data_IF_018957930055
#
_entry.id   IF_018957930055
#
_cell.length_a   1.000
_cell.length_b   1.000
_cell.length_c   1.000
_cell.angle_alpha   90.00
_cell.angle_beta   90.00
_cell.angle_gamma   90.00
#
_symmetry.space_group_name_H-M   'P 1'
#
loop_
_entity.id
_entity.type
_entity.pdbx_description
1 polymer ?
#
# COMPACT_ATOMS: atom_id res chain seq x y z
N UNK A 1 -16.04 -110.30 -53.67
CA UNK A 1 -15.53 -111.17 -52.19
C UNK A 1 -15.87 -110.03 -51.27
N UNK A 2 -16.32 -110.70 -50.61
CA UNK A 2 -17.33 -110.31 -49.11
C UNK A 2 -15.50 -109.94 -48.00
N UNK A 3 -15.71 -109.87 -46.59
CA UNK A 3 -17.04 -108.82 -45.85
C UNK A 3 -16.01 -107.94 -44.87
N UNK A 4 -16.72 -107.31 -43.82
CA UNK A 4 -16.80 -107.61 -42.55
C UNK A 4 -16.88 -105.94 -41.87
N UNK A 5 -17.65 -106.25 -40.90
CA UNK A 5 -18.44 -105.84 -39.63
C UNK A 5 -17.31 -105.04 -38.89
N UNK A 6 -18.49 -104.02 -38.25
CA UNK A 6 -17.74 -103.19 -37.22
C UNK A 6 -18.93 -102.42 -36.86
N UNK A 7 -19.24 -102.95 -35.64
CA UNK A 7 -20.48 -102.25 -34.93
C UNK A 7 -19.59 -100.91 -34.38
N UNK A 8 -19.57 -99.87 -33.79
CA UNK A 8 -19.04 -98.95 -32.78
C UNK A 8 -20.21 -97.93 -31.82
N UNK A 9 -20.42 -98.51 -30.89
CA UNK A 9 -21.19 -98.03 -30.29
C UNK A 9 -21.52 -96.61 -30.09
N UNK A 10 -22.45 -96.14 -30.25
CA UNK A 10 -22.78 -94.37 -29.86
C UNK A 10 -22.61 -93.97 -28.15
N UNK A 11 -21.97 -93.14 -28.30
CA UNK A 11 -21.38 -92.07 -26.74
C UNK A 11 -21.85 -90.68 -27.18
N UNK A 12 -23.36 -90.32 -26.63
CA UNK A 12 -23.48 -89.26 -26.76
C UNK A 12 -22.42 -88.07 -25.78
N UNK A 13 -22.15 -87.15 -26.56
CA UNK A 13 -21.99 -86.26 -26.11
C UNK A 13 -22.83 -85.75 -24.78
N UNK A 14 -22.16 -85.81 -23.76
CA UNK A 14 -22.23 -84.76 -22.26
C UNK A 14 -23.12 -83.22 -22.72
N UNK A 15 -24.39 -82.75 -22.88
CA UNK A 15 -24.11 -81.72 -22.07
C UNK A 15 -23.79 -81.03 -21.39
N UNK A 16 -22.55 -80.94 -21.15
CA UNK A 16 -21.87 -79.89 -20.00
C UNK A 16 -22.81 -78.47 -19.90
N UNK A 17 -23.78 -78.52 -19.21
CA UNK A 17 -24.28 -77.01 -18.94
C UNK A 17 -23.12 -75.83 -18.67
N UNK A 18 -23.55 -75.13 -19.42
CA UNK A 18 -22.48 -73.65 -19.96
C UNK A 18 -23.68 -72.56 -18.72
N UNK A 19 -24.22 -73.13 -18.49
CA UNK A 19 -25.57 -71.73 -17.55
C UNK A 19 -24.57 -71.73 -16.13
N UNK A 20 -24.05 -72.26 -15.32
CA UNK A 20 -23.27 -71.77 -14.45
C UNK A 20 -22.29 -70.63 -14.33
N UNK A 21 -21.50 -70.46 -15.47
CA UNK A 21 -20.95 -69.23 -15.80
C UNK A 21 -21.66 -67.61 -16.04
N UNK A 22 -22.76 -67.71 -16.14
CA UNK A 22 -23.65 -66.42 -16.65
C UNK A 22 -23.58 -65.76 -15.21
N UNK A 23 -23.64 -66.62 -14.24
CA UNK A 23 -24.68 -65.97 -12.92
C UNK A 23 -23.29 -65.14 -11.97
N UNK A 24 -21.94 -65.09 -12.46
CA UNK A 24 -21.09 -64.60 -11.61
C UNK A 24 -21.10 -62.96 -11.73
N UNK A 25 -20.89 -62.78 -13.07
CA UNK A 25 -20.59 -61.09 -13.71
C UNK A 25 -21.82 -60.28 -13.13
N UNK A 26 -23.04 -61.10 -12.91
CA UNK A 26 -24.12 -60.05 -12.68
C UNK A 26 -24.03 -60.34 -11.27
N UNK A 27 -23.74 -60.92 -10.23
CA UNK A 27 -23.80 -61.28 -8.45
C UNK A 27 -22.17 -59.92 -8.37
N UNK A 28 -21.29 -60.01 -9.18
CA UNK A 28 -20.59 -59.27 -8.67
C UNK A 28 -20.98 -57.63 -9.17
N UNK A 29 -21.58 -57.41 -10.63
CA UNK A 29 -22.26 -56.22 -10.51
C UNK A 29 -22.71 -55.52 -9.59
N UNK A 30 -23.95 -56.24 -9.29
CA UNK A 30 -24.77 -56.24 -8.26
C UNK A 30 -24.36 -55.54 -6.84
N UNK A 31 -23.18 -56.51 -6.46
CA UNK A 31 -22.75 -56.14 -5.52
C UNK A 31 -21.62 -54.71 -5.57
N UNK A 32 -20.81 -54.86 -6.70
CA UNK A 32 -20.39 -53.53 -7.16
C UNK A 32 -21.03 -52.56 -7.15
N UNK A 33 -22.20 -52.20 -7.46
CA UNK A 33 -23.56 -51.17 -7.35
C UNK A 33 -23.79 -50.91 -6.14
N UNK A 34 -23.65 -51.78 -5.53
CA UNK A 34 -24.60 -51.62 -4.20
C UNK A 34 -23.54 -51.36 -3.27
N UNK A 35 -22.18 -51.68 -3.25
CA UNK A 35 -20.86 -51.02 -2.96
C UNK A 35 -20.58 -49.15 -3.43
N UNK A 36 -21.31 -49.46 -4.63
CA UNK A 36 -21.00 -48.03 -5.45
C UNK A 36 -22.35 -46.74 -4.28
N UNK A 37 -23.30 -47.25 -4.16
CA UNK A 37 -24.35 -46.57 -3.28
C UNK A 37 -24.08 -46.22 -2.08
N UNK A 38 -23.58 -47.43 -1.20
CA UNK A 38 -22.94 -47.07 0.12
C UNK A 38 -21.90 -46.34 0.47
N UNK A 39 -21.08 -46.38 -0.64
CA UNK A 39 -19.94 -45.21 -0.94
C UNK A 39 -20.55 -43.83 -1.28
N UNK A 40 -21.29 -43.74 -1.95
CA UNK A 40 -22.05 -42.53 -2.26
C UNK A 40 -22.82 -41.88 -0.74
N UNK A 41 -23.61 -42.62 -0.04
CA UNK A 41 -24.06 -42.76 1.12
C UNK A 41 -23.35 -42.00 2.33
N UNK A 42 -22.18 -42.96 2.22
CA UNK A 42 -21.02 -42.65 3.19
C UNK A 42 -20.25 -41.03 2.86
N UNK A 43 -20.10 -40.96 1.67
CA UNK A 43 -19.31 -39.50 1.15
C UNK A 43 -20.52 -38.43 1.21
N UNK A 44 -21.96 -38.80 0.80
CA UNK A 44 -22.48 -37.57 1.20
C UNK A 44 -23.32 -37.19 2.70
N UNK A 45 -23.55 -38.41 3.23
CA UNK A 45 -23.15 -38.33 4.55
C UNK A 45 -22.06 -37.79 5.42
N UNK A 46 -21.21 -38.39 5.14
CA UNK A 46 -19.62 -37.37 5.64
C UNK A 46 -19.92 -35.93 5.03
N UNK A 47 -20.44 -35.69 4.10
CA UNK A 47 -20.16 -34.46 3.45
C UNK A 47 -21.51 -33.58 4.27
N UNK A 48 -22.53 -34.25 4.42
CA UNK A 48 -23.41 -33.43 5.06
C UNK A 48 -23.47 -33.52 6.69
N UNK A 49 -22.58 -34.62 7.61
CA UNK A 49 -22.07 -34.42 8.84
C UNK A 49 -20.72 -32.99 9.08
N UNK A 50 -19.83 -33.31 8.06
CA UNK A 50 -18.96 -32.12 8.25
C UNK A 50 -19.00 -30.66 7.96
N UNK A 51 -21.03 -30.00 6.77
CA UNK A 51 -21.34 -29.30 6.85
C UNK A 51 -22.01 -28.72 7.91
N UNK A 52 -23.10 -29.89 8.89
CA UNK A 52 -23.90 -29.34 9.51
C UNK A 52 -22.88 -29.24 11.00
N UNK A 53 -22.46 -30.41 11.61
CA UNK A 53 -21.21 -30.59 12.84
C UNK A 53 -20.22 -29.78 13.07
N UNK A 54 -19.39 -29.90 11.59
CA UNK A 54 -18.10 -29.26 11.36
C UNK A 54 -17.37 -30.48 11.48
N UNK A 55 -15.65 -29.96 11.60
CA UNK A 55 -14.72 -30.49 11.79
C UNK A 55 -14.63 -31.08 13.23
N UNK A 56 -14.20 -32.50 13.71
CA UNK A 56 -13.83 -33.34 14.92
C UNK A 56 -13.14 -32.26 15.91
N UNK A 57 -13.36 -32.22 16.99
CA UNK A 57 -12.33 -31.68 18.14
C UNK A 57 -10.77 -32.15 18.03
N UNK A 58 -10.41 -33.58 17.79
CA UNK A 58 -9.38 -33.77 17.78
C UNK A 58 -8.63 -33.71 16.55
N UNK A 59 -9.71 -33.25 15.00
CA UNK A 59 -8.25 -32.94 13.98
C UNK A 59 -8.40 -30.68 14.30
N UNK A 60 -9.61 -30.59 15.11
CA UNK A 60 -9.42 -29.58 15.38
C UNK A 60 -7.92 -28.64 16.47
N UNK A 61 -7.95 -29.93 16.87
CA UNK A 61 -6.74 -29.43 18.37
C UNK A 61 -4.82 -29.65 17.73
N UNK A 62 -5.39 -30.82 16.84
CA UNK A 62 -4.08 -30.84 16.40
C UNK A 62 -3.64 -30.08 15.17
N UNK A 63 -4.95 -29.29 14.20
CA UNK A 63 -4.53 -27.87 13.29
C UNK A 63 -3.94 -26.94 14.48
N UNK A 64 -4.24 -26.65 15.26
CA UNK A 64 -4.02 -25.14 16.47
C UNK A 64 -2.79 -25.69 16.70
N UNK A 65 -2.55 -27.19 17.34
CA UNK A 65 -1.27 -27.52 17.96
C UNK A 65 0.07 -27.09 16.54
N UNK A 66 -0.23 -27.45 15.33
CA UNK A 66 0.52 -27.15 14.24
C UNK A 66 0.88 -25.66 13.88
N UNK A 67 -0.51 -25.32 14.30
CA UNK A 67 -0.52 -23.55 14.07
C UNK A 67 0.68 -23.03 15.12
N UNK A 68 0.23 -23.45 16.58
CA UNK A 68 1.08 -22.82 17.55
C UNK A 68 2.74 -23.20 17.44
N UNK A 69 2.97 -24.45 16.86
CA UNK A 69 4.66 -24.54 16.59
C UNK A 69 4.94 -23.88 15.73
N UNK A 70 4.24 -22.96 14.97
CA UNK A 70 4.84 -22.33 13.91
C UNK A 70 4.68 -21.00 14.44
N UNK A 71 4.18 -20.53 15.42
CA UNK A 71 4.56 -19.37 16.24
C UNK A 71 3.30 -18.72 15.82
N UNK A 72 2.23 -19.35 15.27
CA UNK A 72 0.53 -18.50 15.01
C UNK A 72 -0.41 -19.23 15.93
N UNK A 73 -0.70 -18.22 16.96
CA UNK A 73 -2.07 -18.43 17.58
C UNK A 73 -3.15 -18.24 16.95
N UNK A 74 -4.14 -19.22 16.89
CA UNK A 74 -5.53 -18.84 15.57
C UNK A 74 -6.23 -19.58 16.85
N UNK A 75 -7.82 -18.68 16.88
CA UNK A 75 -8.40 -19.59 17.28
C UNK A 75 -9.66 -19.60 16.72
N UNK A 76 -10.40 -20.13 16.63
CA UNK A 76 -11.99 -20.48 15.94
C UNK A 76 -13.23 -21.29 16.30
N UNK A 77 -14.36 -20.54 16.47
CA UNK A 77 -15.51 -21.38 17.37
C UNK A 77 -15.84 -22.54 16.50
N UNK A 78 -15.54 -22.60 15.45
CA UNK A 78 -16.17 -23.87 14.02
C UNK A 78 -15.79 -23.46 13.12
N UNK A 79 -15.15 -24.69 11.90
CA UNK A 79 -15.16 -25.30 11.03
C UNK A 79 -15.83 -26.00 10.57
N UNK A 80 -16.17 -25.42 9.40
CA UNK A 80 -17.59 -26.40 8.12
C UNK A 80 -17.26 -26.55 6.78
N UNK A 81 -17.33 -27.46 6.40
CA UNK A 81 -17.07 -27.79 5.24
C UNK A 81 -17.86 -27.71 4.30
N UNK A 82 -17.94 -26.72 3.47
CA UNK A 82 -18.98 -26.24 2.56
C UNK A 82 -18.98 -26.61 0.93
N UNK A 83 -19.75 -27.55 0.01
CA UNK A 83 -19.22 -28.32 -0.86
C UNK A 83 -18.84 -26.97 -2.20
N UNK A 84 -19.24 -25.75 -1.88
CA UNK A 84 -19.81 -24.35 -3.02
C UNK A 84 -18.60 -23.74 -2.81
N UNK A 85 -18.04 -23.54 -1.49
CA UNK A 85 -17.35 -22.66 -0.90
C UNK A 85 -15.87 -23.01 -0.36
N UNK A 86 -15.75 -24.20 -0.49
CA UNK A 86 -14.73 -24.98 0.58
C UNK A 86 -14.88 -24.85 1.91
N UNK A 87 -13.61 -24.49 2.44
CA UNK A 87 -13.63 -24.43 3.91
C UNK A 87 -13.98 -22.87 4.49
N UNK A 88 -15.02 -23.38 5.47
CA UNK A 88 -15.59 -22.24 6.23
C UNK A 88 -15.35 -22.00 7.65
N UNK A 89 -14.34 -21.78 8.33
CA UNK A 89 -13.88 -20.80 9.45
C UNK A 89 -14.67 -20.02 9.81
N UNK A 90 -15.50 -19.65 11.25
CA UNK A 90 -16.53 -18.80 12.09
C UNK A 90 -15.42 -18.63 13.22
N UNK A 91 -15.93 -17.38 13.42
CA UNK A 91 -15.61 -16.18 14.90
C UNK A 91 -13.68 -16.55 14.50
N UNK A 92 -12.99 -16.34 13.83
CA UNK A 92 -11.44 -16.51 13.45
C UNK A 92 -11.12 -15.42 14.79
N UNK A 93 -10.39 -15.91 15.27
CA UNK A 93 -9.29 -14.87 15.64
C UNK A 93 -7.66 -15.51 15.39
N UNK A 94 -6.77 -14.30 15.09
CA UNK A 94 -5.71 -14.92 14.76
C UNK A 94 -4.69 -13.80 15.65
N UNK A 95 -3.98 -13.84 16.72
CA UNK A 95 -3.47 -13.37 17.37
C UNK A 95 -1.98 -13.97 17.54
N UNK A 96 -0.59 -12.98 17.79
CA UNK A 96 1.11 -13.69 18.24
C UNK A 96 0.67 -14.25 20.17
N UNK A 97 0.59 -15.52 20.11
CA UNK A 97 0.48 -15.83 22.07
C UNK A 97 1.75 -14.86 22.34
N UNK A 98 1.65 -14.16 23.93
CA UNK A 98 2.61 -13.97 24.48
C UNK A 98 3.09 -12.28 24.64
N UNK A 99 2.67 -11.76 23.29
CA UNK A 99 2.81 -10.27 23.30
C UNK A 99 1.53 -9.16 23.50
N UNK A 100 1.81 -8.49 24.29
CA UNK A 100 0.50 -7.78 24.84
C UNK A 100 0.16 -6.48 24.00
N UNK A 101 1.25 -6.80 22.70
CA UNK A 101 1.53 -5.87 21.69
C UNK A 101 1.59 -5.99 20.21
N UNK A 102 0.98 -7.18 20.21
CA UNK A 102 0.73 -8.42 19.20
C UNK A 102 -0.20 -7.55 17.86
N UNK A 103 -0.44 -7.38 16.99
CA UNK A 103 -0.94 -7.41 15.83
C UNK A 103 -2.09 -8.91 16.28
N UNK A 104 -3.30 -8.28 15.99
CA UNK A 104 -4.83 -9.07 16.10
C UNK A 104 -5.48 -8.97 15.10
N UNK A 105 -5.95 -10.13 14.55
CA UNK A 105 -6.78 -9.70 13.68
C UNK A 105 -8.12 -10.66 14.25
N UNK A 106 -9.15 -10.06 13.74
CA UNK A 106 -10.40 -11.15 13.74
C UNK A 106 -11.92 -10.96 13.17
N UNK A 107 -12.30 -12.00 12.63
CA UNK A 107 -12.92 -11.79 11.66
C UNK A 107 -14.29 -13.15 12.10
N UNK A 108 -15.51 -12.62 11.67
CA UNK A 108 -16.76 -13.34 11.74
C UNK A 108 -16.60 -14.71 10.82
N UNK A 109 -16.08 -14.58 9.78
CA UNK A 109 -16.16 -15.87 8.37
C UNK A 109 -14.67 -15.66 7.77
N UNK A 110 -13.92 -16.56 7.69
CA UNK A 110 -12.78 -16.66 6.48
C UNK A 110 -13.48 -17.80 6.02
N UNK A 111 -13.70 -17.71 4.68
CA UNK A 111 -13.76 -19.04 3.81
C UNK A 111 -12.47 -19.02 3.00
N UNK A 112 -11.72 -20.36 2.74
CA UNK A 112 -10.74 -20.74 2.34
C UNK A 112 -11.59 -21.46 0.69
N UNK A 113 -11.45 -20.96 -0.77
CA UNK A 113 -11.64 -21.89 -1.73
C UNK A 113 -10.68 -22.94 -2.08
N UNK A 114 -11.10 -23.78 -2.83
CA UNK A 114 -9.80 -25.24 -2.61
C UNK A 114 -10.44 -25.63 -4.13
N UNK A 115 -9.23 -26.21 -5.06
CA UNK A 115 -9.44 -26.50 -6.22
C UNK A 115 -9.51 -28.04 -5.83
N UNK A 116 -10.92 -28.58 -6.17
CA UNK A 116 -11.24 -29.92 -5.93
C UNK A 116 -10.86 -30.92 -7.46
N UNK A 117 -10.39 -30.36 -7.89
CA UNK A 117 -9.41 -31.58 -9.10
C UNK A 117 -8.17 -31.96 -7.89
N UNK A 118 -7.66 -30.95 -7.61
CA UNK A 118 -6.53 -31.49 -6.92
C UNK A 118 -6.84 -31.75 -5.52
N UNK A 119 -7.90 -31.64 -4.92
CA UNK A 119 -8.47 -32.51 -3.36
C UNK A 119 -8.83 -33.64 -3.79
N UNK A 120 -9.09 -34.51 -4.98
CA UNK A 120 -9.83 -35.60 -5.27
C UNK A 120 -8.34 -36.08 -6.04
N UNK A 121 -7.11 -35.78 -5.97
CA UNK A 121 -5.75 -36.11 -6.20
C UNK A 121 -5.12 -36.07 -5.10
N UNK A 122 -5.79 -35.91 -3.65
CA UNK A 122 -5.14 -35.84 -2.14
C UNK A 122 -4.16 -34.70 -2.33
N UNK A 123 -3.97 -33.76 -3.09
CA UNK A 123 -3.48 -32.28 -3.33
C UNK A 123 -4.08 -31.29 -3.11
N UNK A 124 -4.28 -31.09 -1.96
CA UNK A 124 -5.03 -29.75 -1.63
C UNK A 124 -4.48 -28.48 -2.09
N UNK A 125 -5.32 -27.90 -2.89
CA UNK A 125 -4.60 -26.60 -3.34
C UNK A 125 -5.67 -25.43 -3.00
N UNK A 126 -5.01 -24.42 -2.27
CA UNK A 126 -5.98 -23.04 -1.87
C UNK A 126 -5.95 -22.16 -3.33
N UNK A 127 -7.01 -21.93 -3.51
CA UNK A 127 -7.35 -21.42 -4.53
C UNK A 127 -8.01 -19.54 -4.10
N UNK A 128 -8.25 -19.65 -3.17
CA UNK A 128 -8.65 -18.20 -2.98
C UNK A 128 -9.10 -17.91 -1.46
N UNK A 129 -9.35 -16.46 -0.74
CA UNK A 129 -9.71 -16.49 0.58
C UNK A 129 -10.49 -15.28 0.72
N UNK A 130 -11.51 -15.50 1.04
CA UNK A 130 -12.73 -14.30 1.31
C UNK A 130 -12.88 -14.39 3.10
N UNK A 131 -12.87 -13.03 3.44
CA UNK A 131 -12.78 -12.44 5.09
C UNK A 131 -13.87 -11.78 4.75
N UNK A 132 -15.00 -12.07 5.33
CA UNK A 132 -16.36 -11.61 5.88
C UNK A 132 -16.22 -10.46 7.32
N UNK A 133 -16.49 -9.46 7.92
CA UNK A 133 -16.89 -9.08 8.97
C UNK A 133 -14.86 -8.70 9.51
N UNK A 134 -14.32 -8.63 8.99
CA UNK A 134 -13.43 -8.66 9.53
C UNK A 134 -12.57 -6.78 10.55
N UNK A 135 -11.79 -7.86 11.85
CA UNK A 135 -11.17 -6.84 12.47
C UNK A 135 -9.40 -6.61 12.44
N UNK A 136 -9.30 -5.34 11.70
CA UNK A 136 -7.10 -5.31 12.18
C UNK A 136 -7.29 -4.73 12.76
N UNK A 137 -6.66 -4.89 14.03
CA UNK A 137 -5.92 -4.22 15.21
C UNK A 137 -4.00 -4.12 15.22
N UNK A 138 -3.21 -3.23 14.84
CA UNK A 138 -2.25 -3.08 14.42
C UNK A 138 -1.66 -2.13 15.93
N UNK A 139 -1.19 -3.04 16.93
CA UNK A 139 -0.84 -1.90 18.02
C UNK A 139 0.44 -0.85 17.75
N UNK A 140 0.34 0.29 18.01
CA UNK A 140 1.58 1.30 17.61
C UNK A 140 2.38 1.69 18.91
N UNK A 141 3.94 0.98 18.77
CA UNK A 141 4.49 1.14 19.29
C UNK A 141 5.22 2.83 19.88
N UNK A 142 5.19 3.33 21.11
CA UNK A 142 6.02 4.25 21.26
C UNK A 142 7.02 4.13 22.54
N UNK A 143 8.42 3.81 22.58
CA UNK A 143 9.52 3.66 23.08
C UNK A 143 9.20 2.43 24.20
N UNK A 144 8.72 1.51 23.31
CA UNK A 144 8.21 -0.12 23.49
C UNK A 144 7.25 -0.30 24.68
N UNK A 145 6.13 0.79 24.48
CA UNK A 145 5.37 0.59 25.10
C UNK A 145 3.68 0.68 23.84
N UNK A 146 2.89 0.23 24.35
CA UNK A 146 1.93 0.45 23.27
C UNK A 146 1.01 2.03 23.72
N UNK A 147 1.28 3.49 22.76
CA UNK A 147 1.13 4.03 22.97
C UNK A 147 -0.66 4.14 22.50
N UNK A 148 -0.88 3.65 20.83
CA UNK A 148 -2.13 3.60 20.46
C UNK A 148 -2.58 2.22 19.55
N UNK A 149 -3.63 2.05 19.40
CA UNK A 149 -3.93 1.05 18.47
C UNK A 149 -4.31 1.14 17.23
N UNK A 150 -3.83 1.25 15.74
CA UNK A 150 -4.83 1.51 14.49
C UNK A 150 -5.61 0.39 14.09
N UNK A 151 -7.16 0.93 13.86
CA UNK A 151 -8.38 -0.49 13.74
C UNK A 151 -8.40 -0.26 11.93
N UNK A 152 -8.79 -1.14 11.70
CA UNK A 152 -9.38 -0.97 10.49
C UNK A 152 -10.88 -2.16 10.69
N UNK A 153 -11.92 -1.57 10.29
CA UNK A 153 -13.26 -2.19 11.11
C UNK A 153 -13.84 -2.92 9.55
N UNK A 154 -14.92 -3.70 9.91
CA UNK A 154 -15.65 -4.63 8.64
C UNK A 154 -14.80 -4.45 7.62
N UNK A 155 -13.78 -5.56 8.01
CA UNK A 155 -12.73 -5.86 6.91
C UNK A 155 -13.77 -6.51 5.92
N UNK A 156 -13.63 -6.46 4.35
CA UNK A 156 -14.00 -7.65 3.64
C UNK A 156 -13.61 -7.35 2.45
N UNK A 157 -12.81 -9.03 2.51
CA UNK A 157 -11.57 -9.05 1.36
C UNK A 157 -11.89 -10.03 0.52
N UNK A 158 -11.74 -10.07 -0.59
CA UNK A 158 -11.84 -11.35 -1.80
C UNK A 158 -10.28 -11.22 -2.33
N UNK A 159 -9.45 -12.86 -1.77
CA UNK A 159 -8.08 -12.71 -2.79
C UNK A 159 -8.54 -14.21 -3.30
N UNK A 160 -7.64 -14.25 -4.36
CA UNK A 160 -7.42 -15.44 -5.35
C UNK A 160 -6.32 -15.61 -5.79
N UNK A 161 -5.91 -16.79 -4.97
CA UNK A 161 -4.57 -17.42 -5.50
C UNK A 161 -4.20 -18.41 -6.42
N UNK A 162 -3.29 -17.53 -7.49
CA UNK A 162 -2.59 -18.76 -8.52
C UNK A 162 -1.60 -18.78 -8.30
N UNK A 163 -1.46 -20.05 -7.19
CA UNK A 163 0.07 -20.98 -6.86
C UNK A 163 0.25 -20.14 -5.65
N UNK A 164 1.43 -20.72 -5.50
CA UNK A 164 2.56 -19.70 -4.40
C UNK A 164 3.15 -18.83 -4.35
N UNK A 165 2.99 -18.32 -6.05
CA UNK A 165 3.75 -16.97 -6.33
C UNK A 165 3.38 -16.00 -6.66
N UNK A 166 1.74 -16.13 -6.88
CA UNK A 166 0.67 -14.92 -7.28
C UNK A 166 -0.56 -14.71 -6.44
N UNK A 167 -0.34 -13.94 -5.61
CA UNK A 167 -2.03 -13.46 -4.89
C UNK A 167 -2.79 -12.14 -6.03
N UNK A 168 -4.14 -12.64 -6.26
CA UNK A 168 -4.95 -11.35 -6.49
C UNK A 168 -6.08 -11.21 -5.47
N UNK A 169 -5.61 -9.21 -4.88
CA UNK A 169 -6.47 -8.95 -3.81
C UNK A 169 -7.52 -8.18 -5.19
N UNK A 170 -8.66 -8.94 -5.39
CA UNK A 170 -9.59 -8.46 -6.26
C UNK A 170 -10.37 -7.46 -5.12
N UNK A 171 -11.01 -7.60 -4.46
CA UNK A 171 -11.49 -5.94 -3.42
C UNK A 171 -10.97 -6.51 -1.85
N UNK A 172 -10.28 -5.41 -1.40
CA UNK A 172 -10.19 -5.68 -0.16
C UNK A 172 -10.85 -3.88 0.60
N UNK A 173 -12.34 -4.04 1.18
CA UNK A 173 -13.04 -2.73 1.88
C UNK A 173 -12.76 -2.89 3.26
N UNK A 174 -12.67 -1.51 3.52
CA UNK A 174 -12.40 -1.84 5.21
C UNK A 174 -12.73 -0.01 5.69
N UNK A 175 -13.33 -0.06 7.05
CA UNK A 175 -13.70 1.44 7.62
C UNK A 175 -12.61 1.69 8.67
N UNK A 176 -12.08 3.05 8.40
CA UNK A 176 -11.16 3.65 9.63
C UNK A 176 -12.23 4.47 10.13
N UNK A 177 -11.56 5.04 10.87
CA UNK A 177 -12.32 6.11 11.83
C UNK A 177 -12.43 7.28 11.23
N UNK A 178 -11.79 7.54 10.09
CA UNK A 178 -12.35 9.07 9.31
C UNK A 178 -12.81 8.81 8.30
N UNK A 179 -13.05 7.23 7.64
CA UNK A 179 -13.89 7.33 6.43
C UNK A 179 -13.60 5.55 5.88
N UNK A 180 -14.03 5.42 4.40
CA UNK A 180 -13.86 4.24 3.58
C UNK A 180 -12.75 3.93 3.49
N UNK A 181 -12.07 2.76 3.40
CA UNK A 181 -10.49 1.99 2.52
C UNK A 181 -10.91 1.13 1.55
N UNK A 182 -10.31 1.02 0.18
CA UNK A 182 -10.79 0.12 -0.86
C UNK A 182 -8.92 -0.46 -0.90
N UNK A 183 -9.07 -1.63 -1.54
CA UNK A 183 -8.12 -1.97 -2.26
C UNK A 183 -8.05 -2.56 -3.49
N UNK A 184 -7.53 -3.07 -4.16
CA UNK A 184 -7.37 -3.83 -5.17
C UNK A 184 -5.73 -3.98 -5.29
N UNK A 185 -5.23 -5.08 -5.95
CA UNK A 185 -3.69 -5.18 -6.57
C UNK A 185 -3.25 -7.01 -6.53
N UNK A 186 -2.19 -7.02 -7.32
CA UNK A 186 -1.49 -7.96 -7.59
C UNK A 186 -0.11 -7.86 -6.76
N UNK A 187 0.01 -9.20 -5.88
CA UNK A 187 1.69 -9.59 -5.41
C UNK A 187 2.31 -10.62 -5.96
N UNK A 188 3.34 -10.60 -6.53
CA UNK A 188 4.00 -11.72 -7.32
C UNK A 188 5.15 -11.63 -6.03
N UNK A 189 5.26 -13.08 -6.19
CA UNK A 189 6.21 -13.94 -5.10
C UNK A 189 6.33 -13.33 -3.65
N UNK A 190 5.40 -13.27 -3.34
CA UNK A 190 5.02 -13.39 -1.92
C UNK A 190 5.65 -14.23 -0.71
N UNK A 191 5.83 -15.01 -1.26
CA UNK A 191 7.41 -16.31 -0.51
C UNK A 191 8.66 -15.25 0.09
N UNK A 192 9.00 -14.17 -0.99
CA UNK A 192 9.98 -13.08 -0.24
C UNK A 192 9.52 -12.50 1.03
N UNK A 193 8.30 -12.44 1.57
CA UNK A 193 8.33 -11.45 2.61
C UNK A 193 8.60 -12.94 3.90
N UNK A 194 8.68 -13.99 3.67
CA UNK A 194 9.43 -14.58 4.58
C UNK A 194 10.48 -14.34 5.15
N UNK A 195 10.89 -13.88 6.28
CA UNK A 195 12.37 -13.97 6.71
C UNK A 195 13.40 -14.87 6.55
N UNK A 196 14.70 -14.84 6.20
CA UNK A 196 15.13 -16.39 6.00
C UNK A 196 14.88 -16.64 7.76
N UNK A 197 15.04 -18.31 8.10
CA UNK A 197 15.40 -18.94 9.19
C UNK A 197 16.28 -18.23 9.78
N UNK A 198 15.67 -17.95 11.09
CA UNK A 198 16.86 -17.23 12.27
C UNK A 198 17.42 -16.03 11.94
N UNK A 199 16.70 -15.21 10.80
CA UNK A 199 16.62 -13.55 10.85
C UNK A 199 15.99 -13.11 12.26
N UNK A 200 16.43 -12.53 13.28
CA UNK A 200 15.74 -12.16 14.31
C UNK A 200 14.83 -11.00 13.89
N UNK A 201 13.76 -10.84 14.47
CA UNK A 201 12.60 -10.40 13.46
C UNK A 201 12.82 -8.43 13.60
N UNK A 202 13.49 -8.04 12.74
CA UNK A 202 14.58 -7.22 12.75
C UNK A 202 14.29 -6.15 12.63
N UNK A 203 14.76 -4.35 13.07
CA UNK A 203 14.57 -3.05 12.65
C UNK A 203 13.72 -2.71 11.77
N UNK A 204 13.59 -3.51 10.46
CA UNK A 204 12.73 -2.89 9.69
C UNK A 204 10.87 -2.94 9.56
N UNK A 205 10.86 -3.59 10.75
CA UNK A 205 9.29 -3.38 11.47
C UNK A 205 8.85 -2.23 12.42
N UNK A 206 10.22 -1.46 12.73
CA UNK A 206 9.97 -0.13 14.26
C UNK A 206 9.34 0.60 12.88
N UNK A 207 10.17 0.50 11.62
CA UNK A 207 10.26 1.88 11.02
C UNK A 207 9.20 2.33 10.56
N UNK A 208 8.00 0.87 9.69
CA UNK A 208 7.13 1.42 9.31
C UNK A 208 5.78 1.88 10.44
N UNK A 209 5.95 1.07 11.63
CA UNK A 209 4.90 0.92 12.42
C UNK A 209 4.88 2.91 13.05
N UNK A 210 6.36 3.40 13.33
CA UNK A 210 6.46 4.82 14.27
C UNK A 210 6.21 5.77 12.90
N UNK A 211 5.66 5.47 11.28
CA UNK A 211 5.53 5.91 10.22
C UNK A 211 4.21 5.86 10.70
N UNK A 212 3.23 4.86 10.81
CA UNK A 212 1.85 4.77 10.69
C UNK A 212 1.38 5.48 12.26
N UNK A 213 2.20 5.57 13.29
CA UNK A 213 2.02 6.22 14.37
C UNK A 213 1.92 7.95 14.10
N UNK A 214 2.57 8.58 13.57
CA UNK A 214 2.66 9.70 13.06
C UNK A 214 1.42 10.00 12.15
N UNK A 215 1.47 9.28 11.65
CA UNK A 215 -0.07 9.61 10.14
C UNK A 215 -1.03 9.44 11.00
N UNK A 216 -1.13 8.10 12.07
CA UNK A 216 -2.50 8.60 13.05
C UNK A 216 -2.74 9.28 13.80
N UNK A 217 -1.51 10.07 14.68
CA UNK A 217 -1.67 11.38 15.64
C UNK A 217 -1.84 12.65 14.05
N UNK A 218 -1.69 12.49 13.35
CA UNK A 218 -2.04 13.46 12.33
C UNK A 218 -3.83 13.42 11.85
N UNK A 219 -4.12 12.70 11.74
CA UNK A 219 -5.41 11.95 11.55
C UNK A 219 -6.23 12.11 12.46
N UNK A 220 -5.63 11.96 13.81
CA UNK A 220 -6.64 12.24 15.14
C UNK A 220 -6.97 13.97 15.30
N UNK A 221 -6.04 14.62 14.44
CA UNK A 221 -6.13 16.08 14.85
C UNK A 221 -6.96 16.39 13.56
N UNK A 222 -7.09 15.82 12.51
CA UNK A 222 -8.21 15.95 11.79
C UNK A 222 -9.57 15.63 12.27
N UNK A 223 -10.46 16.43 12.12
CA UNK A 223 -11.95 16.57 11.89
C UNK A 223 -12.65 16.33 10.89
N UNK A 224 -12.91 15.08 10.54
CA UNK A 224 -13.51 15.09 8.93
C UNK A 224 -14.97 15.35 9.38
N UNK A 225 -15.81 16.25 8.77
CA UNK A 225 -17.16 16.19 8.67
C UNK A 225 -17.97 14.94 7.46
N UNK A 226 -17.21 15.18 6.49
CA UNK A 226 -18.09 13.65 6.05
C UNK A 226 -16.68 12.78 5.56
N UNK A 227 -16.98 11.55 5.19
CA UNK A 227 -15.92 10.51 5.56
C UNK A 227 -14.97 11.06 4.72
N UNK A 228 -13.97 10.44 4.54
CA UNK A 228 -13.13 10.54 3.45
C UNK A 228 -13.09 8.99 2.86
N UNK A 229 -12.78 8.83 1.52
CA UNK A 229 -13.02 7.81 0.19
C UNK A 229 -11.48 7.82 0.51
N UNK A 230 -10.40 6.53 0.61
CA UNK A 230 -9.63 5.87 -0.09
C UNK A 230 -9.53 4.78 -0.70
N UNK A 231 -8.73 5.20 -1.78
CA UNK A 231 -8.98 4.00 -3.06
C UNK A 231 -7.71 3.48 -3.00
N UNK A 232 -6.87 2.32 -3.22
CA UNK A 232 -5.40 1.69 -3.49
C UNK A 232 -5.67 0.75 -4.32
N UNK A 233 -4.39 1.14 -5.38
CA UNK A 233 -4.39 0.07 -6.47
C UNK A 233 -2.95 -0.23 -6.64
N UNK A 234 -2.33 -1.27 -6.30
CA UNK A 234 -1.02 -1.67 -6.84
C UNK A 234 -0.77 -2.84 -7.11
N UNK A 235 0.54 -3.17 -7.69
CA UNK A 235 1.18 -4.44 -8.39
C UNK A 235 2.63 -4.36 -7.68
N UNK A 236 2.89 -5.17 -7.35
CA UNK A 236 4.40 -5.12 -6.34
C UNK A 236 4.93 -6.84 -6.79
N UNK A 237 5.93 -6.75 -6.95
CA UNK A 237 7.11 -7.85 -6.75
C UNK A 237 7.63 -8.10 -5.80
N UNK A 238 7.52 -8.62 -4.81
CA UNK A 238 8.06 -8.45 -3.74
C UNK A 238 9.75 -9.05 -3.82
N UNK A 239 10.15 -9.86 -4.70
CA UNK A 239 11.33 -10.66 -4.74
C UNK A 239 12.24 -9.53 -5.50
N UNK A 240 11.53 -8.44 -6.25
CA UNK A 240 12.22 -6.94 -7.25
C UNK A 240 11.17 -5.93 -6.82
N UNK A 241 11.15 -5.31 -5.79
CA UNK A 241 10.48 -3.63 -5.18
C UNK A 241 10.67 -2.56 -6.50
N UNK A 242 11.57 -2.90 -7.12
CA UNK A 242 11.96 -1.25 -8.06
C UNK A 242 10.66 -1.62 -9.35
N UNK A 243 10.64 -2.95 -9.49
CA UNK A 243 9.29 -3.43 -10.33
C UNK A 243 7.46 -2.92 -9.78
N UNK A 244 7.47 -2.96 -8.65
CA UNK A 244 6.30 -2.27 -7.65
C UNK A 244 5.54 -1.09 -8.23
N UNK A 245 4.42 -0.82 -8.68
CA UNK A 245 3.22 0.33 -8.68
C UNK A 245 2.22 0.38 -8.00
N UNK A 246 2.10 1.73 -7.69
CA UNK A 246 0.66 1.82 -7.00
C UNK A 246 0.11 3.29 -7.02
N UNK A 247 -1.14 3.06 -7.23
CA UNK A 247 -1.85 4.24 -7.34
C UNK A 247 -2.80 4.34 -5.89
N UNK A 248 -3.06 5.66 -5.66
CA UNK A 248 -3.62 6.09 -4.32
C UNK A 248 -4.54 7.06 -4.78
N UNK A 249 -5.55 7.34 -4.39
CA UNK A 249 -6.65 8.33 -4.70
C UNK A 249 -7.29 8.46 -3.26
N UNK A 250 -7.84 9.89 -3.02
CA UNK A 250 -8.12 9.68 -1.59
C UNK A 250 -9.39 11.29 -1.44
N UNK A 251 -10.49 11.45 -1.73
CA UNK A 251 -11.11 12.25 -1.59
C UNK A 251 -11.83 12.49 0.08
N UNK A 252 -12.19 13.85 0.46
CA UNK A 252 -12.62 13.95 1.40
C UNK A 252 -13.73 15.64 0.89
N UNK A 253 -14.58 15.75 1.91
CA UNK A 253 -15.36 17.08 1.40
C UNK A 253 -14.64 18.13 2.66
N UNK A 254 -15.67 18.74 3.61
CA UNK A 254 -15.18 19.27 4.49
C UNK A 254 -14.43 18.79 5.89
N UNK A 255 -13.08 19.55 5.65
CA UNK A 255 -12.20 18.90 6.81
C UNK A 255 -11.54 19.96 7.10
N UNK A 256 -12.01 19.98 9.16
CA UNK A 256 -10.65 20.61 9.92
C UNK A 256 -10.36 20.40 10.49
N UNK A 257 -8.93 21.28 10.25
CA UNK A 257 -7.44 20.89 10.84
C UNK A 257 -6.96 22.20 11.63
N UNK A 258 -6.23 21.67 12.98
CA UNK A 258 -5.80 23.11 13.63
C UNK A 258 -6.42 24.82 13.47
N UNK A 259 -7.61 24.41 13.62
CA UNK A 259 -8.58 25.65 13.61
C UNK A 259 -8.30 26.20 12.41
N UNK A 260 -8.42 25.71 11.30
CA UNK A 260 -8.37 25.68 9.95
C UNK A 260 -9.66 24.86 8.88
N UNK A 261 -10.72 25.12 8.32
CA UNK A 261 -11.47 24.55 7.25
C UNK A 261 -11.00 24.48 5.90
N UNK A 262 -10.51 23.06 5.55
CA UNK A 262 -10.53 22.58 4.34
C UNK A 262 -11.68 21.97 3.87
N UNK A 263 -11.96 22.52 2.10
CA UNK A 263 -13.20 22.09 1.20
C UNK A 263 -12.60 21.38 0.57
N UNK A 264 -12.95 20.53 0.08
CA UNK A 264 -12.88 19.41 -0.80
C UNK A 264 -11.55 19.21 -1.25
N UNK A 265 -10.75 18.02 -0.47
CA UNK A 265 -9.90 17.85 -1.38
C UNK A 265 -9.88 16.53 -1.86
N UNK A 266 -9.17 16.47 -3.03
CA UNK A 266 -8.86 15.33 -4.10
C UNK A 266 -7.47 15.55 -3.92
N UNK A 267 -6.84 14.13 -3.90
CA UNK A 267 -5.23 13.49 -3.83
C UNK A 267 -5.11 12.33 -4.36
N UNK A 268 -4.44 12.59 -5.92
CA UNK A 268 -4.49 11.46 -6.93
C UNK A 268 -2.70 11.21 -6.68
N UNK A 269 -2.08 10.00 -6.35
CA UNK A 269 -0.69 9.43 -6.25
C UNK A 269 -0.45 8.34 -6.98
N UNK A 270 0.51 8.28 -7.91
CA UNK A 270 0.89 7.29 -8.60
C UNK A 270 2.19 7.23 -8.14
N UNK A 271 2.66 5.85 -7.97
CA UNK A 271 4.65 5.24 -7.77
C UNK A 271 4.57 4.58 -8.92
N UNK A 272 5.60 4.44 -9.54
CA UNK A 272 5.53 3.66 -10.68
C UNK A 272 7.32 3.30 -10.89
N UNK A 273 7.94 2.29 -11.60
CA UNK A 273 9.33 2.25 -12.20
C UNK A 273 9.92 3.39 -12.89
N UNK A 274 10.76 4.03 -12.79
CA UNK A 274 11.13 4.98 -13.60
C UNK A 274 11.57 4.05 -14.92
N UNK A 275 11.15 4.96 -15.83
CA UNK A 275 11.28 4.00 -17.27
C UNK A 275 12.75 4.42 -18.13
N UNK A 276 13.16 5.72 -17.28
CA UNK A 276 14.45 6.22 -17.75
C UNK A 276 15.64 5.62 -17.07
N UNK A 277 15.42 5.21 -15.38
CA UNK A 277 16.38 5.17 -15.02
C UNK A 277 16.10 3.80 -13.94
N UNK A 278 16.83 2.99 -14.68
CA UNK A 278 16.39 1.25 -13.41
C UNK A 278 17.22 1.26 -12.61
N UNK A 279 16.53 1.11 -11.12
CA UNK A 279 16.33 1.19 -10.08
C UNK A 279 15.96 2.09 -9.56
N UNK A 280 15.24 3.14 -9.63
CA UNK A 280 14.41 4.35 -9.13
C UNK A 280 13.07 3.98 -9.13
N UNK A 281 12.41 4.52 -8.56
CA UNK A 281 10.83 4.70 -8.20
C UNK A 281 10.84 6.08 -9.06
N UNK A 282 9.46 6.26 -9.53
CA UNK A 282 8.79 8.10 -9.85
C UNK A 282 7.73 7.74 -8.88
N UNK A 283 7.57 9.25 -8.39
CA UNK A 283 6.35 9.50 -7.51
C UNK A 283 6.01 10.78 -8.30
N UNK A 284 4.84 10.57 -8.76
CA UNK A 284 3.65 11.45 -9.73
C UNK A 284 2.45 11.95 -8.47
N UNK A 285 2.16 13.20 -8.18
CA UNK A 285 1.23 13.20 -7.04
C UNK A 285 0.76 14.75 -7.25
N UNK A 286 -0.72 14.67 -7.56
CA UNK A 286 -1.76 16.07 -7.32
C UNK A 286 -2.46 16.04 -6.60
N UNK A 287 -2.79 17.41 -6.19
CA UNK A 287 -4.26 17.55 -5.19
C UNK A 287 -4.40 18.70 -5.36
N UNK A 288 -6.03 19.10 -4.67
CA UNK A 288 -6.89 19.34 -5.40
C UNK A 288 -7.25 20.03 -3.85
N UNK A 289 -7.74 21.46 -3.74
CA UNK A 289 -8.44 21.92 -2.28
C UNK A 289 -9.17 23.11 -3.00
N UNK A 290 -10.63 23.24 -2.93
CA UNK A 290 -11.81 23.76 -3.45
C UNK A 290 -11.67 25.20 -2.72
N UNK A 291 -11.13 25.15 -0.83
CA UNK A 291 -10.91 26.25 -0.19
C UNK A 291 -9.91 25.60 0.67
N UNK A 292 -9.22 27.13 1.14
CA UNK A 292 -8.69 26.87 3.09
C UNK A 292 -9.04 28.39 3.20
N UNK A 293 -10.06 28.27 4.67
CA UNK A 293 -10.26 29.13 5.31
C UNK A 293 -9.80 29.04 7.07
N UNK A 294 -8.64 29.88 6.96
CA UNK A 294 -8.04 30.47 8.48
C UNK A 294 -9.00 31.43 9.09
N UNK A 295 -8.49 31.94 10.19
CA UNK A 295 -8.92 33.61 10.95
C UNK A 295 -7.70 34.38 10.34
N UNK A 296 -6.73 33.85 9.51
CA UNK A 296 -5.95 34.77 9.12
C UNK A 296 -5.48 34.93 7.47
N UNK A 297 -6.15 33.96 7.01
CA UNK A 297 -6.65 33.84 5.42
C UNK A 297 -7.55 32.60 5.07
N UNK A 298 -7.32 33.02 3.97
CA UNK A 298 -8.86 32.38 2.79
C UNK A 298 -8.35 32.47 1.37
N UNK A 299 -7.65 31.13 0.88
CA UNK A 299 -7.36 30.47 0.11
C UNK A 299 -8.27 29.82 -0.90
N UNK A 300 -8.51 30.01 -1.76
CA UNK A 300 -9.35 29.50 -3.30
C UNK A 300 -9.04 28.91 -4.39
N UNK A 301 -8.92 28.04 -4.56
CA UNK A 301 -8.92 26.97 -5.53
C UNK A 301 -7.18 26.51 -5.40
N UNK A 302 -6.92 25.76 -4.64
CA UNK A 302 -5.47 25.65 -4.60
C UNK A 302 -5.16 24.23 -4.89
N UNK A 303 -4.10 23.95 -5.84
CA UNK A 303 -3.60 22.82 -6.43
C UNK A 303 -2.20 22.67 -6.23
N UNK A 304 -2.22 21.87 -6.25
CA UNK A 304 -0.71 21.36 -6.40
C UNK A 304 -0.09 20.11 -7.01
N UNK A 305 1.35 19.72 -7.25
CA UNK A 305 1.57 18.62 -7.91
C UNK A 305 3.45 18.60 -7.58
N UNK A 306 3.58 17.05 -7.29
CA UNK A 306 4.85 16.54 -7.26
C UNK A 306 5.25 15.38 -7.77
N UNK A 307 6.39 15.87 -8.66
CA UNK A 307 7.35 14.39 -8.98
C UNK A 307 8.41 14.25 -8.18
N UNK A 308 8.50 13.18 -8.23
CA UNK A 308 9.81 12.86 -7.30
C UNK A 308 10.43 11.09 -7.63
N UNK A 309 12.03 11.55 -8.02
CA UNK A 309 12.51 10.21 -8.59
C UNK A 309 13.36 9.82 -7.23
N UNK A 310 13.37 8.59 -6.57
CA UNK A 310 13.92 8.01 -6.04
C UNK A 310 14.67 6.93 -6.47
N UNK A 311 16.08 7.06 -5.79
CA UNK A 311 16.86 5.00 -5.60
C UNK A 311 16.28 4.40 -4.40
N UNK A 312 15.81 3.14 -5.18
CA UNK A 312 15.45 2.40 -3.85
C UNK A 312 16.31 2.16 -2.59
N UNK A 313 17.42 2.19 -2.99
CA UNK A 313 18.27 2.39 -1.88
C UNK A 313 18.86 3.46 -0.92
N UNK A 314 18.17 4.70 -1.52
CA UNK A 314 18.83 6.03 -0.95
C UNK A 314 17.25 6.09 -0.06
N UNK A 315 17.80 6.83 1.04
CA UNK A 315 16.71 7.74 1.78
C UNK A 315 16.23 9.02 1.64
N UNK A 316 17.15 9.40 0.52
CA UNK A 316 16.80 10.65 0.30
C UNK A 316 16.44 10.63 -1.38
N UNK A 317 15.33 11.52 -1.92
CA UNK A 317 15.23 11.88 -3.61
C UNK A 317 16.39 12.62 -4.00
N UNK A 318 16.62 11.86 -5.57
CA UNK A 318 17.60 12.08 -6.04
C UNK A 318 16.87 13.39 -7.00
N UNK A 319 15.43 13.83 -7.01
CA UNK A 319 15.28 14.70 -7.75
C UNK A 319 13.93 14.88 -7.21
N UNK A 320 13.29 16.14 -6.81
CA UNK A 320 11.49 16.84 -6.37
C UNK A 320 11.63 17.55 -7.25
N UNK A 321 10.34 17.88 -8.35
CA UNK A 321 9.62 18.98 -9.01
C UNK A 321 8.33 18.98 -8.42
N UNK A 322 8.06 20.29 -7.88
CA UNK A 322 6.59 20.54 -7.67
C UNK A 322 6.58 21.69 -7.72
N UNK A 323 5.15 21.87 -7.89
CA UNK A 323 4.24 23.21 -8.30
C UNK A 323 2.96 23.03 -7.35
N UNK A 324 2.53 24.17 -7.10
CA UNK A 324 1.70 24.77 -6.08
C UNK A 324 0.84 25.97 -6.81
N UNK A 325 -0.62 26.09 -6.77
CA UNK A 325 -1.10 27.43 -7.19
C UNK A 325 -2.20 27.77 -6.83
N UNK A 326 -2.50 28.66 -6.55
CA UNK A 326 -4.27 29.61 -6.17
C UNK A 326 -5.07 30.38 -6.65
N UNK A 327 -6.37 30.06 -6.68
CA UNK A 327 -6.90 31.43 -7.89
C UNK A 327 -7.33 32.32 -7.02
N UNK A 328 -6.87 32.38 -5.57
CA UNK A 328 -6.91 33.98 -4.93
C UNK A 328 -6.50 33.49 -3.37
N UNK A 329 -5.51 34.21 -3.03
CA UNK A 329 -5.09 34.28 -1.50
C UNK A 329 -5.67 35.46 -0.83
N UNK A 330 -6.63 35.59 -0.05
CA UNK A 330 -7.10 36.73 0.42
C UNK A 330 -6.56 36.87 1.95
N UNK A 331 -6.24 38.11 2.88
CA UNK A 331 -5.84 37.85 3.88
C UNK A 331 -6.17 39.34 4.76
N UNK A 332 -6.12 39.59 5.97
CA UNK A 332 -6.48 41.04 6.17
C UNK A 332 -5.67 42.46 5.76
N UNK A 333 -4.26 41.84 4.98
CA UNK A 333 -3.52 42.77 4.54
C UNK A 333 -3.65 43.19 3.26
N UNK A 334 -3.60 41.99 2.59
CA UNK A 334 -3.17 41.87 0.62
C UNK A 334 -4.27 40.97 0.89
N UNK A 335 -4.30 40.92 -1.06
CA UNK A 335 -5.24 39.88 -2.06
C UNK A 335 -3.96 39.72 -2.97
N UNK A 336 -3.82 38.09 -3.05
CA UNK A 336 -3.30 38.00 -4.46
C UNK A 336 -4.39 37.01 -5.15
N UNK A 337 -4.25 37.30 -6.34
CA UNK A 337 -4.64 35.96 -7.32
C UNK A 337 -4.14 35.64 -8.43
N UNK A 338 -4.07 34.74 -8.92
CA UNK A 338 -3.22 34.12 -9.94
C UNK A 338 -1.90 33.03 -9.36
N UNK A 339 -1.94 33.39 -8.00
CA UNK A 339 -0.33 33.08 -7.47
C UNK A 339 0.10 31.25 -8.23
N UNK A 340 1.49 31.51 -8.54
CA UNK A 340 1.50 30.07 -8.83
C UNK A 340 2.88 29.75 -8.40
N UNK A 341 3.16 29.02 -7.86
CA UNK A 341 4.85 28.85 -7.40
C UNK A 341 5.41 27.27 -7.84
N UNK A 342 6.62 27.23 -8.42
CA UNK A 342 7.02 26.13 -8.91
C UNK A 342 8.83 25.97 -8.18
N UNK A 343 9.52 24.36 -8.27
CA UNK A 343 10.22 24.60 -7.32
C UNK A 343 10.75 23.20 -7.95
N UNK A 344 12.17 22.91 -8.19
CA UNK A 344 12.80 21.91 -8.38
C UNK A 344 14.16 22.07 -7.44
N UNK A 345 14.52 20.60 -6.79
CA UNK A 345 15.30 20.31 -6.15
C UNK A 345 16.07 19.43 -6.86
N UNK A 346 17.13 19.19 -7.09
CA UNK A 346 18.14 18.24 -7.46
C UNK A 346 19.37 17.72 -6.26
N UNK A 347 19.28 16.57 -5.94
CA UNK A 347 20.36 16.06 -5.17
C UNK A 347 21.63 16.48 -6.03
N UNK A 348 22.87 17.51 -5.43
CA UNK A 348 24.11 16.92 -6.32
C UNK A 348 24.77 15.86 -5.95
N UNK A 349 24.94 15.09 -7.26
CA UNK A 349 26.02 14.23 -6.96
C UNK A 349 27.30 14.45 -5.87
N UNK A 350 27.09 13.81 -5.22
CA UNK A 350 28.76 13.45 -4.07
C UNK A 350 29.95 13.95 -5.17
N UNK A 351 30.46 15.07 -5.55
CA UNK A 351 31.57 15.30 -6.02
C UNK A 351 32.40 13.83 -5.43
N UNK A 352 32.18 12.81 -6.75
CA UNK A 352 33.39 11.40 -6.31
C UNK A 352 34.76 12.24 -5.42
N UNK A 353 34.89 12.20 -4.21
CA UNK A 353 35.36 12.64 -3.18
C UNK A 353 36.68 11.52 -3.34
N UNK A 354 38.02 11.41 -4.32
CA UNK A 354 38.67 10.62 -4.84
C UNK A 354 39.32 10.37 -3.26
N UNK A 355 38.87 9.29 -2.61
CA UNK A 355 39.08 8.46 -1.53
C UNK A 355 40.62 8.40 -1.49
N UNK A 356 41.16 10.01 -0.95
CA UNK A 356 42.79 10.33 -1.14
C UNK A 356 43.16 9.41 0.06
N UNK A 357 44.54 8.62 0.46
CA UNK A 357 44.96 7.83 1.29
C UNK A 357 45.05 8.96 2.60
N UNK A 358 44.39 8.58 3.59
CA UNK A 358 44.35 9.25 5.21
C UNK A 358 45.66 9.70 5.14
N UNK A 359 45.73 10.82 5.29
CA UNK A 359 46.54 12.68 5.75
C UNK A 359 46.34 12.36 7.06
N UNK A 360 47.27 12.07 8.02
CA UNK A 360 47.21 12.52 9.35
C UNK A 360 47.19 14.01 9.65
N UNK A 361 48.48 14.84 8.67
CA UNK A 361 48.41 16.02 8.88
C UNK A 361 47.10 16.98 8.53
N UNK A 362 45.90 16.28 7.93
CA UNK A 362 45.07 17.42 7.52
C UNK A 362 43.97 17.59 8.59
N UNK A 363 44.47 17.03 9.78
CA UNK A 363 43.37 16.60 11.41
C UNK A 363 42.93 18.47 11.63
N UNK A 364 44.06 19.61 11.39
CA UNK A 364 44.68 21.06 11.93
C UNK A 364 43.59 21.98 10.54
N UNK A 365 43.17 21.49 9.84
CA UNK A 365 42.53 22.82 9.37
C UNK A 365 41.31 22.72 9.50
N UNK A 366 40.88 23.66 9.51
CA UNK A 366 39.05 24.49 9.89
C UNK A 366 38.55 23.36 9.14
N UNK A 367 37.26 23.10 10.34
CA UNK A 367 36.06 22.25 9.04
C UNK A 367 36.08 22.95 7.93
N UNK A 368 36.18 22.31 6.83
CA UNK A 368 35.53 23.00 6.01
C UNK A 368 33.86 22.85 5.77
N UNK A 369 33.46 24.24 5.47
CA UNK A 369 32.37 24.39 5.51
C UNK A 369 31.44 23.14 4.50
N UNK A 370 30.14 22.47 5.14
CA UNK A 370 29.79 21.21 4.38
C UNK A 370 29.20 22.10 3.22
N UNK A 371 29.77 20.93 2.13
CA UNK A 371 29.06 21.18 0.59
C UNK A 371 27.90 21.10 0.87
N UNK A 372 26.99 22.04 -0.17
CA UNK A 372 25.46 21.81 -0.27
C UNK A 372 25.29 20.48 -0.78
N UNK A 373 24.58 19.79 -0.42
CA UNK A 373 23.90 18.74 -0.75
C UNK A 373 22.52 18.84 -1.67
N UNK A 374 21.87 19.77 -2.00
CA UNK A 374 20.95 20.25 -2.95
C UNK A 374 20.74 21.48 -3.32
N UNK A 375 20.68 21.94 -4.71
CA UNK A 375 20.58 23.08 -5.30
C UNK A 375 18.82 22.98 -5.64
N UNK A 376 17.92 23.99 -4.89
CA UNK A 376 16.85 24.11 -5.49
C UNK A 376 16.81 25.62 -6.22
N UNK A 377 15.75 25.59 -7.06
CA UNK A 377 15.36 26.54 -8.06
C UNK A 377 13.91 27.07 -7.61
N UNK A 378 13.34 27.93 -7.66
CA UNK A 378 11.92 28.56 -7.04
C UNK A 378 11.70 29.84 -8.05
N UNK A 379 10.40 29.76 -8.76
CA UNK A 379 9.55 30.80 -9.70
C UNK A 379 8.29 30.93 -8.94
N UNK A 380 8.10 32.00 -8.36
CA UNK A 380 6.76 32.27 -8.01
C UNK A 380 6.49 33.34 -9.25
N UNK A 381 4.91 32.86 -10.03
CA UNK A 381 4.60 33.61 -10.79
C UNK A 381 3.39 34.67 -10.02
N UNK A 382 3.17 35.59 -10.43
CA UNK A 382 1.54 36.75 -9.05
C UNK A 382 0.80 36.92 -10.69
N UNK A 383 -0.13 37.14 -10.99
CA UNK A 383 -1.28 37.94 -11.92
C UNK A 383 -1.27 38.90 -11.34
N UNK A 384 -1.70 39.49 -10.12
CA UNK A 384 -2.15 40.63 -9.36
C UNK A 384 -1.95 39.96 -7.98
N UNK A 385 -0.72 41.11 -7.28
CA UNK A 385 -0.79 41.27 -5.84
C UNK A 385 -1.23 43.09 -5.26
N UNK A 386 -2.53 42.87 -4.10
CA UNK A 386 -2.47 44.20 -3.74
C UNK A 386 -2.59 43.81 -2.37
N UNK A 387 -2.11 45.20 -2.21
CA UNK A 387 -2.26 45.15 -0.09
C UNK A 387 -3.36 46.42 -0.21
N UNK A 388 -3.81 46.49 0.71
CA UNK A 388 -5.11 47.13 1.70
C UNK A 388 -4.92 48.38 2.36
N UNK A 389 -3.76 48.55 2.88
CA UNK A 389 -3.18 49.90 3.46
C UNK A 389 -1.66 49.73 3.75
N UNK A 390 -0.74 50.42 3.25
CA UNK A 390 -1.14 51.12 2.09
C UNK A 390 -1.52 50.27 0.72
N UNK A 391 -2.27 51.24 -0.10
CA UNK A 391 -2.64 50.19 -1.39
C UNK A 391 -1.51 50.34 -2.37
N UNK A 392 -0.49 49.07 -2.53
CA UNK A 392 0.40 48.85 -3.59
C UNK A 392 -0.25 47.82 -4.45
N UNK A 393 0.03 47.77 -5.50
CA UNK A 393 -0.83 46.99 -6.66
C UNK A 393 0.52 46.27 -7.88
N UNK A 394 0.86 45.12 -7.51
CA UNK A 394 1.64 44.91 -8.72
C UNK A 394 0.83 43.74 -9.56
N UNK A 395 1.39 43.70 -10.87
CA UNK A 395 1.17 43.00 -11.80
C UNK A 395 1.69 42.50 -12.74
N UNK A 396 1.44 41.20 -12.91
CA UNK A 396 2.22 40.06 -13.53
C UNK A 396 3.63 39.93 -12.90
N UNK A 397 3.39 39.88 -11.81
CA UNK A 397 5.18 39.94 -10.71
C UNK A 397 5.75 38.78 -11.10
N UNK A 398 6.98 38.43 -11.15
CA UNK A 398 8.09 37.47 -11.13
C UNK A 398 9.08 37.16 -9.73
N UNK A 399 8.97 36.10 -9.25
CA UNK A 399 10.05 36.04 -8.55
C UNK A 399 10.85 34.74 -8.76
N UNK A 400 12.21 34.96 -8.75
CA UNK A 400 12.95 33.53 -9.11
C UNK A 400 13.84 33.24 -7.83
N UNK A 401 13.99 32.31 -7.72
CA UNK A 401 15.10 32.29 -6.76
C UNK A 401 16.35 30.66 -6.80
N UNK A 402 17.04 31.13 -6.66
CA UNK A 402 17.85 29.67 -6.24
C UNK A 402 19.05 29.59 -5.18
N UNK A 403 18.76 28.31 -4.45
CA UNK A 403 19.33 28.06 -3.43
C UNK A 403 20.37 26.72 -3.47
N UNK A 404 21.40 26.83 -2.55
CA UNK A 404 22.49 25.73 -2.78
C UNK A 404 21.54 25.45 -1.03
N UNK A 405 22.10 24.40 -0.76
CA UNK A 405 21.65 23.62 0.87
C UNK A 405 21.88 22.45 1.67
N UNK A 406 21.60 22.16 2.44
CA UNK A 406 22.12 21.05 2.53
C UNK A 406 20.92 20.67 3.45
N UNK A 407 20.56 19.54 4.63
CA UNK A 407 18.88 19.36 4.95
C UNK A 407 19.67 20.26 6.62
N UNK A 408 20.55 20.71 7.18
CA UNK A 408 20.81 21.54 7.99
C UNK A 408 20.53 23.03 7.99
N UNK A 409 21.28 23.78 6.67
CA UNK A 409 21.32 25.42 6.42
C UNK A 409 21.35 25.30 4.91
N UNK A 410 20.59 26.59 4.84
CA UNK A 410 21.34 27.30 3.30
C UNK A 410 23.17 27.69 2.84
N UNK A 411 23.15 27.68 1.99
CA UNK A 411 24.86 27.99 1.55
C UNK A 411 25.07 28.93 0.92
N UNK A 412 23.83 29.70 -0.39
CA UNK A 412 23.93 30.66 -1.49
C UNK A 412 22.40 30.99 -1.52
N UNK A 413 22.17 31.76 -1.49
CA UNK A 413 20.61 32.45 -1.92
C UNK A 413 20.66 33.72 -3.05
N UNK A 414 20.04 33.09 -4.23
CA UNK A 414 20.00 34.48 -4.97
C UNK A 414 18.50 34.75 -5.55
N UNK A 415 18.08 36.10 -5.49
CA UNK A 415 16.67 35.96 -6.01
C UNK A 415 16.53 37.06 -7.26
N UNK A 416 16.02 37.25 -8.04
CA UNK A 416 15.94 38.21 -9.06
C UNK A 416 13.77 38.70 -8.62
N UNK A 417 13.18 40.01 -8.61
CA UNK A 417 12.17 40.05 -8.74
C UNK A 417 11.71 41.08 -10.39
N UNK A 418 11.05 40.86 -11.29
CA UNK A 418 10.33 41.18 -12.07
C UNK A 418 8.55 41.62 -12.18
N UNK A 419 8.33 43.32 -12.21
CA UNK A 419 7.70 43.27 -11.63
C UNK A 419 6.58 44.55 -13.54
N UNK A 420 6.38 44.12 -14.03
CA UNK A 420 6.19 45.07 -15.56
C UNK A 420 5.22 46.25 -14.93
N UNK A 421 4.58 45.99 -13.71
CA UNK A 421 3.80 47.28 -13.45
C UNK A 421 3.62 47.78 -12.03
N UNK A 422 4.01 48.12 -11.42
CA UNK A 422 4.32 48.51 -9.93
C UNK A 422 3.04 50.12 -9.87
N UNK A 423 2.15 50.12 -8.75
CA UNK A 423 1.39 51.16 -8.49
C UNK A 423 1.49 51.17 -7.04
N UNK A 424 2.06 52.49 -6.50
CA UNK A 424 1.88 52.65 -4.86
C UNK A 424 1.19 54.50 -4.88
N UNK A 425 0.87 55.10 -3.69
CA UNK A 425 0.36 55.77 -3.54
C UNK A 425 2.02 57.21 -3.84
N UNK A 426 2.43 56.41 -3.66
CA UNK A 426 3.88 57.39 -4.19
C UNK A 426 4.68 57.54 -5.40
N UNK A 427 4.67 56.39 -5.52
CA UNK A 427 5.41 55.66 -7.07
C UNK A 427 4.58 54.94 -8.21
N UNK A 428 4.23 55.38 -9.52
CA UNK A 428 3.89 54.60 -10.40
C UNK A 428 5.08 54.48 -11.40
N UNK A 429 5.78 53.38 -11.54
CA UNK A 429 6.54 52.86 -12.62
C UNK A 429 6.25 51.58 -13.57
N UNK A 430 6.77 52.11 -15.02
CA UNK A 430 6.48 51.04 -15.39
C UNK A 430 7.15 49.75 -15.19
N UNK A 431 8.09 49.16 -14.74
CA UNK A 431 8.56 48.19 -14.28
C UNK A 431 9.63 48.63 -12.97
N UNK A 432 9.78 47.69 -12.47
CA UNK A 432 11.02 46.99 -11.60
C UNK A 432 11.50 45.77 -11.77
N UNK A 433 12.78 46.21 -11.72
CA UNK A 433 13.95 44.75 -11.55
C UNK A 433 14.75 44.58 -10.66
N UNK A 434 14.73 43.70 -9.51
CA UNK A 434 15.63 43.34 -8.47
C UNK A 434 16.02 42.35 -8.60
N UNK A 435 17.49 42.09 -8.08
CA UNK A 435 18.41 41.13 -7.79
C UNK A 435 19.19 41.18 -6.49
N UNK A 436 18.89 40.21 -5.82
CA UNK A 436 19.87 40.01 -4.81
C UNK A 436 20.45 39.02 -4.44
N UNK A 437 21.70 38.81 -4.08
CA UNK A 437 22.71 37.55 -3.45
C UNK A 437 23.00 37.38 -2.35
N UNK A 438 22.75 36.68 -1.45
CA UNK A 438 23.00 36.58 0.02
C UNK A 438 24.40 34.77 0.25
N UNK A 439 24.38 35.16 1.19
CA UNK A 439 25.78 34.01 2.03
C UNK A 439 25.38 34.08 3.10
N UNK A 440 25.41 32.80 3.86
CA UNK A 440 25.51 32.85 5.70
C UNK A 440 26.53 33.44 5.94
N UNK A 441 26.46 34.58 7.10
CA UNK A 441 27.63 35.24 7.50
C UNK A 441 28.59 36.84 7.05
N UNK A 442 27.47 37.15 5.49
CA UNK A 442 27.80 38.42 5.03
C UNK A 442 26.96 39.39 6.45
N UNK A 443 27.41 40.07 6.23
CA UNK A 443 26.79 41.42 7.06
C UNK A 443 25.49 41.45 6.17
N UNK A 444 24.36 41.58 6.71
CA UNK A 444 23.14 42.20 6.01
C UNK A 444 23.39 43.25 5.05
N UNK A 445 23.10 43.23 4.04
CA UNK A 445 23.29 44.48 3.39
C UNK A 445 22.93 45.38 3.82
N UNK A 446 23.45 46.36 3.99
CA UNK A 446 22.81 47.53 4.75
C UNK A 446 22.01 48.37 4.47
N UNK A 447 21.33 48.65 4.83
CA UNK A 447 19.75 49.40 3.89
C UNK A 447 20.41 50.36 3.54
N UNK A 448 20.30 50.40 2.31
CA UNK A 448 20.26 50.97 0.93
C UNK A 448 19.14 52.58 1.73
N UNK A 449 20.20 53.37 2.32
CA UNK A 449 19.35 54.84 2.79
C UNK A 449 19.42 55.34 1.04
N UNK A 450 17.86 55.71 0.58
CA UNK A 450 17.78 56.33 0.08
C UNK A 450 18.19 57.47 -1.23
#
# INVERSE_FOLDING_TARGET
VKPADGTETGRSPERRSIWHRQAWPRRLFRIGRLGAYLLLILVLGGALYLNQVGIPASLKDRLLETLRQRGVTMEFERIRFRATRGIVAEQVRLGRSGDLGGEQFSAQEVQLGLDWGQVLRLRPEVTGLRIREGTVAIPLLESNRVASRFELRGVEATLRLEGPERWFIEDLRASIPSGSFRASGRLENPTALKPPPGTPASSGSTAWRATLLRVQRTLEEIRFQTPAEVRLRFQSDLAVPAASSAELSVSAGRVAWAGRSLERIDLDARVSPDADRPGQLALHAEWRLEGVVSQEASILGLRGRLDLTQPIDAVLPGRVVWSLGAETVETPRFVLAGARVEGVSERLAPNAIPVRPWDPARETRSPQAPEPQFQSSLQVHLKEFKTLAPEVRLEEASLKATLDHDLTGWHRARWELQAPGFKSPWLDCGALDLSVSARPGDPSPGVVDP
#
